data_IF_520720200332
#
_entry.id   IF_520720200332
#
_cell.length_a   1.000
_cell.length_b   1.000
_cell.length_c   1.000
_cell.angle_alpha   90.00
_cell.angle_beta   90.00
_cell.angle_gamma   90.00
#
_symmetry.space_group_name_H-M   'P 1'
#
loop_
_entity.id
_entity.type
_entity.pdbx_description
1 polymer ?
#
# COMPACT_ATOMS: atom_id res chain seq x y z
N UNK A 1 2.67 9.07 -3.33
CA UNK A 1 0.80 8.67 -3.65
C UNK A 1 0.43 8.94 -2.26
N UNK A 2 -0.99 9.53 -2.27
CA UNK A 2 -1.88 9.43 -1.25
C UNK A 2 -3.07 8.78 -1.30
N UNK A 3 -3.40 8.26 0.15
CA UNK A 3 -4.33 7.26 0.45
C UNK A 3 -5.53 8.58 1.17
N UNK A 4 -6.56 8.56 0.13
CA UNK A 4 -7.67 9.67 0.90
C UNK A 4 -8.08 9.69 2.21
N UNK A 5 -8.51 10.51 2.53
CA UNK A 5 -8.55 10.88 4.00
C UNK A 5 -9.84 9.94 4.49
N UNK A 6 -9.50 9.53 5.99
CA UNK A 6 -10.93 8.96 6.39
C UNK A 6 -11.17 7.52 6.20
N UNK A 7 -10.71 6.72 5.24
CA UNK A 7 -10.85 5.04 4.87
C UNK A 7 -10.96 4.81 6.77
N UNK A 8 -12.72 4.40 6.62
CA UNK A 8 -12.17 4.17 7.81
C UNK A 8 -12.95 2.20 8.18
N UNK A 9 -12.87 1.63 6.69
CA UNK A 9 -13.48 0.58 6.48
C UNK A 9 -12.22 -0.44 5.42
N UNK A 10 -12.17 -1.53 5.37
CA UNK A 10 -11.59 -2.18 4.29
C UNK A 10 -11.74 -1.95 2.81
N UNK A 11 -13.02 -1.87 2.50
CA UNK A 11 -13.12 -0.87 1.07
C UNK A 11 -12.42 -0.13 1.22
N UNK A 12 -12.69 1.08 1.54
CA UNK A 12 -12.50 2.16 1.34
C UNK A 12 -10.98 2.36 1.39
N UNK A 13 -10.02 1.58 2.00
CA UNK A 13 -8.43 1.44 1.73
C UNK A 13 -8.67 1.16 0.71
N UNK A 14 -8.99 0.15 0.17
CA UNK A 14 -8.84 -1.00 -0.92
C UNK A 14 -8.98 -0.07 -2.25
N UNK A 15 -9.68 0.85 -2.39
CA UNK A 15 -10.59 1.43 -3.44
C UNK A 15 -9.13 2.72 -3.26
N UNK A 16 -9.21 2.99 -2.40
CA UNK A 16 -7.65 4.36 -2.06
C UNK A 16 -6.63 3.58 -2.97
N UNK A 17 -6.36 2.57 -2.55
CA UNK A 17 -4.87 1.95 -2.95
C UNK A 17 -5.26 1.77 -4.75
N UNK A 18 -6.22 1.17 -4.72
CA UNK A 18 -6.64 1.09 -6.65
C UNK A 18 -6.85 2.42 -7.34
N UNK A 19 -7.17 3.38 -6.73
CA UNK A 19 -7.31 4.72 -7.29
C UNK A 19 -5.78 5.66 -6.89
N UNK A 20 -4.96 5.32 -6.15
CA UNK A 20 -4.03 6.35 -6.05
C UNK A 20 -2.60 5.61 -6.36
N UNK A 21 -2.67 4.48 -6.37
CA UNK A 21 -1.43 3.76 -6.40
C UNK A 21 -1.08 2.59 -7.63
N UNK A 22 0.16 2.83 -8.09
CA UNK A 22 0.24 1.58 -9.52
C UNK A 22 0.15 0.14 -8.99
N UNK A 23 -0.57 -0.04 -9.47
CA UNK A 23 -0.92 -2.11 -9.17
C UNK A 23 -0.96 -2.48 -10.80
N UNK A 24 -0.37 -3.53 -10.87
CA UNK A 24 -0.40 -4.28 -11.73
C UNK A 24 -0.26 -5.83 -11.79
N UNK A 25 -1.28 -6.85 -11.77
CA UNK A 25 -2.78 -6.25 -12.41
C UNK A 25 -3.29 -5.32 -11.64
N UNK A 26 -4.37 -4.55 -12.67
CA UNK A 26 -5.28 -3.58 -11.96
C UNK A 26 -6.17 -4.20 -11.09
N UNK A 27 -6.40 -4.51 -9.80
CA UNK A 27 -7.65 -5.28 -8.94
C UNK A 27 -9.23 -4.41 -9.27
N UNK A 28 -9.82 -5.70 -9.15
CA UNK A 28 -11.41 -5.08 -9.29
C UNK A 28 -12.44 -5.28 -8.10
N UNK A 29 -11.56 -6.60 -7.03
CA UNK A 29 -11.89 -7.12 -5.94
C UNK A 29 -11.11 -7.05 -4.29
N UNK A 30 -11.51 -6.68 -3.43
CA UNK A 30 -11.24 -6.77 -2.41
C UNK A 30 -10.88 -7.90 -1.47
N UNK A 31 -10.93 -9.14 -2.12
CA UNK A 31 -11.47 -10.80 -1.48
C UNK A 31 -9.91 -10.92 -1.04
N UNK A 32 -9.26 -10.52 -1.21
CA UNK A 32 -7.50 -11.20 -1.24
C UNK A 32 -6.94 -10.11 -0.82
N UNK A 33 -6.20 -9.81 0.22
CA UNK A 33 -5.03 -9.08 0.57
C UNK A 33 -3.51 -9.51 0.15
N UNK A 34 -3.80 -10.92 -0.31
CA UNK A 34 -2.58 -11.17 -0.67
C UNK A 34 -2.21 -10.53 -2.24
N UNK A 35 -3.60 -10.81 -2.99
CA UNK A 35 -3.42 -10.29 -4.23
C UNK A 35 -3.29 -8.76 -4.70
N UNK A 36 -3.49 -7.85 -3.45
CA UNK A 36 -3.15 -6.43 -3.16
C UNK A 36 -1.93 -5.99 -3.29
N UNK A 37 -1.50 -6.86 -2.17
CA UNK A 37 0.08 -6.76 -2.01
C UNK A 37 1.10 -7.05 -3.14
N UNK A 38 0.50 -8.23 -3.67
CA UNK A 38 1.53 -9.06 -5.17
C UNK A 38 0.93 -7.76 -6.46
N UNK A 39 0.02 -7.37 -6.67
CA UNK A 39 -0.46 -5.69 -7.59
C UNK A 39 0.50 -5.22 -7.35
N UNK A 40 0.39 -4.42 -5.98
CA UNK A 40 0.95 -3.42 -5.56
C UNK A 40 2.61 -3.25 -6.26
N UNK A 41 2.79 -4.21 -5.16
CA UNK A 41 4.70 -4.91 -5.54
C UNK A 41 4.86 -4.54 -7.05
N UNK A 42 4.43 -5.28 -7.81
CA UNK A 42 4.22 -5.49 -9.14
C UNK A 42 4.23 -3.88 -10.01
N UNK A 43 3.63 -3.24 -9.21
CA UNK A 43 3.28 -1.83 -9.61
C UNK A 43 4.21 -0.65 -9.24
N UNK A 44 4.80 -1.43 -7.75
CA UNK A 44 5.78 -0.51 -7.51
C UNK A 44 7.25 -0.65 -8.00
N UNK A 45 7.41 -1.94 -8.69
CA UNK A 45 8.68 -2.30 -9.39
C UNK A 45 8.44 -1.59 -10.87
N UNK A 46 7.82 -1.86 -11.28
CA UNK A 46 7.75 -0.46 -12.49
C UNK A 46 7.26 1.05 -12.77
N UNK A 47 7.26 1.17 -11.32
CA UNK A 47 6.73 2.63 -11.31
C UNK A 47 8.19 3.92 -11.76
N UNK A 48 8.10 4.50 -12.17
CA UNK A 48 9.21 5.57 -12.71
C UNK A 48 9.55 6.54 -11.52
N UNK A 49 10.43 5.94 -10.73
CA UNK A 49 10.94 6.40 -9.59
C UNK A 49 11.69 5.50 -8.58
N UNK A 50 12.70 5.72 -7.79
CA UNK A 50 13.61 5.14 -7.09
C UNK A 50 13.17 5.36 -5.43
N UNK A 51 12.18 6.26 -5.21
CA UNK A 51 11.66 6.77 -4.13
C UNK A 51 10.35 6.70 -4.18
N UNK A 52 9.62 6.23 -3.08
CA UNK A 52 8.06 5.73 -3.25
C UNK A 52 8.11 6.23 -1.74
N UNK A 53 7.03 8.01 -1.57
CA UNK A 53 6.16 8.19 -0.45
C UNK A 53 4.66 7.86 -0.31
N UNK A 54 4.32 7.20 1.13
CA UNK A 54 2.96 7.25 0.73
C UNK A 54 2.36 7.94 1.79
N UNK A 55 1.52 8.58 1.86
CA UNK A 55 0.57 9.46 2.80
C UNK A 55 -0.40 8.84 3.15
N UNK A 56 -0.88 8.12 4.37
CA UNK A 56 -2.20 7.46 5.07
C UNK A 56 -2.53 8.69 6.18
N UNK A 57 -3.61 9.09 5.42
CA UNK A 57 -4.44 10.24 6.31
C UNK A 57 -5.26 9.83 6.92
N UNK A 58 -5.02 10.29 8.21
CA UNK A 58 -6.45 10.00 9.26
C UNK A 58 -6.60 8.05 9.85
N UNK A 59 -5.10 7.91 9.39
CA UNK A 59 -5.21 6.42 9.80
C UNK A 59 -5.27 5.52 10.93
N UNK A 60 -5.58 6.47 11.74
CA UNK A 60 -6.08 6.16 13.10
C UNK A 60 -8.16 5.93 13.07
N UNK A 61 -8.70 6.48 11.86
CA UNK A 61 -9.96 6.00 11.79
C UNK A 61 -10.27 4.54 11.64
N UNK A 62 -9.25 4.73 10.69
CA UNK A 62 -9.50 2.61 9.89
C UNK A 62 -9.30 2.05 11.24
N UNK A 63 -7.93 2.30 11.76
CA UNK A 63 -7.16 1.80 13.63
C UNK A 63 -8.35 1.54 14.31
N UNK A 64 -9.63 2.56 14.43
CA UNK A 64 -10.35 1.92 15.71
C UNK A 64 -11.88 1.85 14.76
N UNK A 65 -11.99 1.81 13.88
CA UNK A 65 -12.93 1.03 12.95
C UNK A 65 -12.81 -0.46 12.81
N UNK A 66 -11.53 -1.03 12.57
CA UNK A 66 -11.49 -2.26 12.13
C UNK A 66 -10.37 -2.86 11.96
N UNK A 67 -9.73 -2.85 13.33
CA UNK A 67 -8.33 -3.15 13.89
C UNK A 67 -7.39 -3.72 13.02
N UNK A 68 -8.22 -5.26 12.45
CA UNK A 68 -7.95 -6.35 12.21
C UNK A 68 -7.21 -5.96 10.61
N UNK A 69 -8.01 -5.41 10.07
CA UNK A 69 -7.65 -4.94 8.97
C UNK A 69 -6.64 -3.82 8.66
N UNK A 70 -6.69 -2.65 9.40
CA UNK A 70 -5.56 -1.77 9.77
C UNK A 70 -4.45 -2.79 9.72
N UNK A 71 -4.12 -3.83 10.62
CA UNK A 71 -2.72 -4.56 10.90
C UNK A 71 -2.26 -4.97 9.94
N UNK A 72 -3.26 -5.49 9.22
CA UNK A 72 -2.87 -6.38 7.83
C UNK A 72 -2.01 -5.29 6.86
N UNK A 73 -3.40 -4.05 6.75
CA UNK A 73 -2.78 -3.01 5.74
C UNK A 73 -1.18 -2.84 6.22
N UNK A 74 -0.82 -2.74 7.39
CA UNK A 74 0.62 -2.31 8.23
C UNK A 74 1.15 -3.27 8.09
N UNK A 75 1.06 -4.61 7.82
CA UNK A 75 2.18 -6.02 7.92
C UNK A 75 2.09 -5.67 6.08
N UNK A 76 1.47 -5.45 4.84
CA UNK A 76 1.56 -5.05 3.71
C UNK A 76 2.48 -4.10 3.63
N UNK A 77 2.34 -2.78 4.04
CA UNK A 77 3.33 -1.70 3.41
C UNK A 77 5.17 -2.27 4.38
N UNK A 78 4.81 -2.88 5.43
CA UNK A 78 6.14 -3.29 5.97
C UNK A 78 6.84 -4.23 4.96
N UNK A 79 6.02 -5.11 4.52
CA UNK A 79 7.14 -6.22 4.15
C UNK A 79 7.17 -6.00 2.48
N UNK A 80 6.41 -5.03 2.25
CA UNK A 80 6.41 -4.36 0.81
C UNK A 80 8.06 -3.03 0.66
N UNK A 81 8.05 -2.92 2.31
CA UNK A 81 9.19 -1.88 1.99
C UNK A 81 10.67 -2.58 2.60
N UNK A 82 10.68 -3.58 3.17
CA UNK A 82 11.55 -4.79 2.80
C UNK A 82 12.15 -5.13 1.89
N UNK A 83 11.03 -5.90 1.02
CA UNK A 83 10.98 -6.55 -0.40
C UNK A 83 11.51 -5.59 -1.49
N UNK A 84 11.11 -4.28 -1.76
CA UNK A 84 11.61 -3.11 -2.71
C UNK A 84 12.79 -2.64 -2.38
N UNK A 85 13.38 -3.06 -1.23
CA UNK A 85 14.48 -2.45 -1.43
C UNK A 85 15.94 -3.79 -1.29
N UNK A 86 15.45 -5.31 -1.55
CA UNK A 86 15.96 -6.16 -1.75
C UNK A 86 16.70 -6.44 -3.29
N UNK A 87 17.70 -6.18 -4.02
CA UNK A 87 18.39 -6.78 -5.45
C UNK A 87 18.14 -8.10 -5.81
N UNK A 88 17.98 -8.91 -4.83
CA UNK A 88 17.52 -9.82 -4.72
C UNK A 88 15.89 -10.52 -5.30
N UNK A 89 14.81 -9.54 -5.15
CA UNK A 89 13.65 -9.93 -5.40
C UNK A 89 13.46 -9.09 -6.52
N UNK A 90 14.11 -8.10 -6.93
CA UNK A 90 13.53 -6.71 -7.76
C UNK A 90 13.76 -7.08 -9.19
N UNK A 91 13.13 -7.10 -10.19
CA UNK A 91 13.85 -7.24 -12.08
C UNK A 91 14.25 -5.86 -12.18
N UNK A 92 13.87 -4.77 -11.40
CA UNK A 92 14.35 -3.45 -12.02
C UNK A 92 15.48 -3.00 -11.54
N UNK A 93 14.97 -2.15 -10.47
CA UNK A 93 16.26 -1.18 -9.36
C UNK A 93 15.63 -1.22 -8.21
N UNK A 94 16.18 -1.36 -6.88
CA UNK A 94 15.49 -1.12 -5.61
C UNK A 94 15.52 0.07 -5.27
N UNK A 95 14.21 -0.19 -5.03
CA UNK A 95 12.91 1.07 -4.54
C UNK A 95 12.98 1.48 -2.85
N UNK A 96 12.74 2.59 -2.63
CA UNK A 96 12.53 2.64 -0.96
C UNK A 96 11.18 3.26 -0.85
N UNK A 97 10.60 2.29 -0.63
CA UNK A 97 9.14 2.57 0.15
C UNK A 97 9.14 3.64 1.50
N UNK A 98 8.53 4.76 1.61
CA UNK A 98 8.13 5.32 2.92
C UNK A 98 6.87 5.26 3.15
N UNK A 99 6.55 4.86 3.98
CA UNK A 99 4.68 5.65 4.58
C UNK A 99 4.88 6.17 5.22
N UNK A 100 4.10 7.31 5.53
CA UNK A 100 3.70 8.12 6.57
C UNK A 100 2.47 8.18 7.05
N UNK A 101 2.02 7.68 8.13
CA UNK A 101 0.74 7.70 8.66
C UNK A 101 0.79 9.12 9.59
N UNK A 102 -0.51 9.97 8.84
CA UNK A 102 -0.10 10.98 9.33
C UNK A 102 -1.97 11.33 10.09
N UNK A 103 -1.91 11.47 11.79
CA UNK A 103 -2.76 11.71 12.59
C UNK A 103 -3.47 13.05 12.42
N UNK A 104 -4.54 13.69 12.79
CA UNK A 104 -5.17 14.73 13.07
C UNK A 104 -5.85 14.86 14.47
#
# INVERSE_FOLDING_TARGET
MFVPEGAASKNQFYDAICSNCPLDPSLHSNRSWDALADSLWSGLDEAQGEKIAVFWRDSGRMKAAVPDAFSIAIDIFTDLSVSSVDPSATVSRVKVLMVFQIEN
#
